data_IF_466497648598
#
_entry.id   IF_466497648598
#
_cell.length_a   1.000
_cell.length_b   1.000
_cell.length_c   1.000
_cell.angle_alpha   90.00
_cell.angle_beta   90.00
_cell.angle_gamma   90.00
#
_symmetry.space_group_name_H-M   'P 1'
#
loop_
_entity.id
_entity.type
_entity.pdbx_description
1 polymer ?
#
# COMPACT_ATOMS: atom_id res chain seq x y z
N UNK A 1 17.19 -7.05 40.27
CA UNK A 1 17.41 -6.78 38.79
C UNK A 1 16.36 -5.45 38.13
N UNK A 2 17.06 -4.61 37.63
CA UNK A 2 15.98 -3.58 37.42
C UNK A 2 15.48 -3.87 35.72
N UNK A 3 14.08 -4.05 35.77
CA UNK A 3 13.69 -4.72 34.26
C UNK A 3 12.93 -3.19 33.88
N UNK A 4 14.13 -3.27 32.64
CA UNK A 4 13.44 -1.95 31.85
C UNK A 4 12.62 -1.95 31.04
N UNK A 5 11.57 -1.07 31.95
CA UNK A 5 10.31 -0.82 30.89
C UNK A 5 10.55 -0.66 29.82
N UNK A 6 10.66 -1.41 28.43
CA UNK A 6 10.51 -0.91 26.98
C UNK A 6 9.50 0.16 27.22
N UNK A 7 9.71 1.35 27.21
CA UNK A 7 8.55 2.35 26.81
C UNK A 7 8.03 2.05 25.54
N UNK A 8 6.68 1.78 25.51
CA UNK A 8 5.30 1.47 24.58
C UNK A 8 5.86 2.74 23.93
N UNK A 9 6.09 3.07 22.79
CA UNK A 9 6.07 3.67 21.67
C UNK A 9 4.93 3.25 20.97
N UNK A 10 3.89 4.69 21.09
CA UNK A 10 2.51 4.26 20.61
C UNK A 10 2.93 4.38 19.05
N UNK A 11 2.23 3.12 18.65
CA UNK A 11 2.10 2.94 16.91
C UNK A 11 1.43 4.05 16.49
N UNK A 12 1.96 5.14 15.49
CA UNK A 12 1.19 6.46 14.87
C UNK A 12 0.81 5.81 13.24
N UNK A 13 1.18 5.08 12.98
CA UNK A 13 1.40 4.42 11.70
C UNK A 13 -0.06 3.69 11.51
N UNK A 14 -0.31 3.29 10.17
CA UNK A 14 -1.49 2.80 9.44
C UNK A 14 -0.69 1.26 9.36
N UNK A 15 -1.86 0.45 9.85
CA UNK A 15 -1.75 -0.77 9.81
C UNK A 15 -2.71 -1.58 9.12
N UNK A 16 -3.07 -1.88 8.40
CA UNK A 16 -3.59 -3.42 7.69
C UNK A 16 -3.27 -4.82 7.99
N UNK A 17 -3.94 -5.38 8.92
CA UNK A 17 -4.36 -6.88 8.79
C UNK A 17 -4.98 -7.09 8.34
N UNK A 18 -6.32 -7.28 7.35
CA UNK A 18 -6.80 -7.72 7.19
C UNK A 18 -7.87 -7.45 5.41
N UNK A 19 -8.88 -8.08 5.02
CA UNK A 19 -9.37 -7.58 4.24
C UNK A 19 -10.05 -6.09 3.91
N UNK A 20 -9.86 -5.34 5.07
CA UNK A 20 -9.51 -3.70 4.57
C UNK A 20 -8.52 -3.16 4.07
N UNK A 21 -8.27 -2.90 2.74
CA UNK A 21 -7.69 -2.42 2.06
C UNK A 21 -7.75 -1.05 2.56
N UNK A 22 -6.94 -0.22 3.42
CA UNK A 22 -7.30 1.29 3.98
C UNK A 22 -7.03 1.82 2.91
N UNK A 23 -7.96 2.69 2.64
CA UNK A 23 -7.19 3.81 1.40
C UNK A 23 -7.99 5.44 1.75
N UNK A 24 -6.83 6.23 2.05
CA UNK A 24 -6.75 7.43 2.16
C UNK A 24 -7.12 8.49 1.14
N UNK A 25 -6.82 7.57 -0.10
CA UNK A 25 -6.80 8.20 -1.25
C UNK A 25 -7.70 7.52 -2.53
N UNK A 26 -9.20 7.98 -2.76
CA UNK A 26 -9.85 7.63 -3.89
C UNK A 26 -9.08 7.33 -5.31
N UNK A 27 -8.71 8.85 -5.51
CA UNK A 27 -8.18 9.03 -6.72
C UNK A 27 -7.35 7.76 -6.71
N UNK A 28 -6.44 7.63 -5.65
CA UNK A 28 -4.76 6.63 -6.02
C UNK A 28 -5.71 4.85 -6.37
N UNK A 29 -6.94 4.95 -5.69
CA UNK A 29 -7.69 3.32 -5.69
C UNK A 29 -8.27 3.16 -7.30
N UNK A 30 -8.85 4.52 -7.93
CA UNK A 30 -9.16 4.27 -9.20
C UNK A 30 -7.94 3.84 -10.35
N UNK A 31 -7.14 4.22 -9.95
CA UNK A 31 -5.73 3.52 -10.60
C UNK A 31 -5.24 2.47 -10.41
N UNK A 32 -5.20 2.12 -9.30
CA UNK A 32 -4.65 1.07 -8.91
C UNK A 32 -6.25 -0.11 -9.62
N UNK A 33 -7.17 0.09 -9.36
CA UNK A 33 -8.05 -1.00 -9.90
C UNK A 33 -8.17 -1.12 -11.08
N UNK A 34 -8.33 0.47 -12.29
CA UNK A 34 -7.89 0.38 -13.73
C UNK A 34 -6.73 -0.30 -14.24
N UNK A 35 -5.27 -0.28 -13.48
CA UNK A 35 -3.90 -0.94 -13.78
C UNK A 35 -4.08 -2.58 -13.25
N UNK A 36 -4.38 -3.41 -12.56
CA UNK A 36 -4.40 -4.57 -12.13
C UNK A 36 -4.61 -5.49 -13.45
N UNK A 37 -3.85 -6.26 -13.77
CA UNK A 37 -3.82 -7.55 -14.50
C UNK A 37 -4.06 -9.03 -13.69
N UNK A 38 -3.49 -9.88 -14.56
CA UNK A 38 -3.58 -11.24 -14.20
C UNK A 38 -2.86 -11.85 -13.71
N UNK A 39 -2.00 -11.43 -13.13
CA UNK A 39 -0.67 -11.58 -12.00
C UNK A 39 -0.01 -10.26 -11.40
N UNK A 40 0.85 -10.35 -10.22
CA UNK A 40 1.29 -9.62 -9.21
C UNK A 40 1.93 -8.66 -10.14
N UNK A 41 2.82 -9.27 -10.53
CA UNK A 41 3.91 -8.90 -11.71
C UNK A 41 3.91 -7.86 -12.56
N UNK A 42 2.91 -8.58 -13.32
CA UNK A 42 2.46 -7.06 -14.17
C UNK A 42 1.62 -6.31 -13.92
N UNK A 43 1.00 -6.24 -12.77
CA UNK A 43 0.01 -5.87 -12.35
C UNK A 43 0.66 -4.44 -11.54
N UNK A 44 2.12 -4.66 -11.03
CA UNK A 44 3.09 -3.58 -9.95
C UNK A 44 3.59 -2.91 -11.55
N UNK A 45 4.05 -3.53 -12.70
CA UNK A 45 4.73 -2.74 -13.85
C UNK A 45 3.66 -1.77 -13.71
N UNK A 46 2.75 -2.11 -14.37
CA UNK A 46 1.48 -1.48 -14.85
C UNK A 46 1.07 0.12 -14.06
N UNK A 47 0.63 -0.28 -12.87
CA UNK A 47 0.81 0.56 -11.92
C UNK A 47 1.67 1.18 -11.86
N UNK A 48 2.95 0.85 -11.65
CA UNK A 48 4.21 1.98 -11.38
C UNK A 48 4.39 3.09 -12.77
N UNK A 49 4.00 2.21 -13.95
CA UNK A 49 4.03 3.03 -15.21
C UNK A 49 2.62 3.84 -14.84
N UNK A 50 1.81 3.87 -14.60
CA UNK A 50 0.25 4.36 -14.79
C UNK A 50 0.74 5.89 -13.63
N UNK A 51 1.19 5.76 -12.94
CA UNK A 51 0.83 6.60 -11.20
C UNK A 51 2.79 7.70 -11.71
N UNK A 52 3.31 6.89 -12.53
CA UNK A 52 4.44 8.59 -13.43
C UNK A 52 4.05 9.22 -14.31
N UNK A 53 2.62 8.72 -15.19
CA UNK A 53 2.14 9.76 -15.91
C UNK A 53 0.78 10.57 -15.36
N UNK A 54 0.09 9.71 -14.66
CA UNK A 54 -0.79 10.55 -14.03
C UNK A 54 -0.57 11.35 -12.88
N UNK A 55 0.54 11.37 -11.86
CA UNK A 55 0.96 12.09 -10.72
C UNK A 55 2.24 12.50 -11.13
N UNK A 56 2.49 13.93 -10.61
CA UNK A 56 4.18 14.71 -10.28
C UNK A 56 4.72 13.63 -8.88
N UNK A 57 3.48 13.18 -8.02
CA UNK A 57 4.44 11.83 -6.67
C UNK A 57 4.93 11.24 -7.25
N UNK A 58 6.31 10.80 -6.44
CA UNK A 58 6.73 9.40 -6.52
C UNK A 58 6.05 8.85 -5.65
N UNK A 59 5.66 7.41 -6.48
CA UNK A 59 5.07 6.64 -5.45
C UNK A 59 5.73 5.38 -5.47
N UNK A 60 5.53 4.51 -4.05
CA UNK A 60 6.15 2.77 -4.37
C UNK A 60 5.02 2.17 -4.34
N UNK A 61 5.20 0.90 -5.37
CA UNK A 61 3.98 -0.08 -5.64
C UNK A 61 4.53 -0.83 -4.86
N UNK A 62 3.91 -2.28 -4.56
CA UNK A 62 3.89 -3.45 -4.18
C UNK A 62 2.90 -4.53 -4.27
N UNK A 63 3.30 -5.37 -5.33
CA UNK A 63 1.93 -6.07 -5.72
C UNK A 63 2.68 -7.70 -5.09
N UNK A 64 1.74 -8.65 -4.34
CA UNK A 64 1.72 -9.56 -3.85
C UNK A 64 0.58 -10.67 -3.88
N UNK A 65 0.90 -12.07 -4.46
CA UNK A 65 -0.13 -13.08 -3.81
C UNK A 65 -0.36 -13.24 -2.55
N UNK A 66 0.45 -13.23 -1.72
CA UNK A 66 0.34 -13.49 -0.38
C UNK A 66 0.35 -12.17 0.70
N UNK A 67 -0.14 -11.87 1.99
CA UNK A 67 -0.27 -11.01 2.32
C UNK A 67 1.13 -10.57 3.48
N UNK A 68 1.43 -9.10 3.31
CA UNK A 68 2.46 -8.67 4.28
C UNK A 68 1.60 -7.65 4.98
N UNK A 69 2.65 -7.51 5.74
CA UNK A 69 2.15 -5.93 6.81
C UNK A 69 3.27 -4.94 6.36
N UNK A 70 2.78 -3.96 6.68
CA UNK A 70 3.61 -2.77 6.23
C UNK A 70 3.14 -2.01 7.37
N UNK A 71 3.88 -0.49 7.94
CA UNK A 71 3.99 0.18 8.56
C UNK A 71 4.12 1.34 8.01
N UNK A 72 3.29 2.52 7.57
CA UNK A 72 3.96 4.06 7.21
C UNK A 72 2.80 5.19 7.90
N UNK A 73 3.67 6.47 7.83
CA UNK A 73 3.34 7.76 8.21
C UNK A 73 1.57 7.67 8.04
N UNK A 74 0.68 8.38 8.98
CA UNK A 74 -0.48 8.40 8.79
C UNK A 74 -0.52 9.60 7.70
N UNK A 75 0.16 10.22 7.67
CA UNK A 75 -0.06 11.76 6.48
C UNK A 75 0.19 11.10 5.14
N UNK A 76 1.14 10.19 5.60
CA UNK A 76 1.18 9.41 3.80
C UNK A 76 0.64 9.27 2.53
N UNK A 77 -0.04 9.82 1.71
CA UNK A 77 -1.26 9.29 0.50
C UNK A 77 -0.63 7.67 0.08
N UNK A 78 -1.94 6.94 0.59
CA UNK A 78 -1.92 5.64 0.33
C UNK A 78 -3.06 4.91 0.02
N UNK A 79 -2.92 3.70 -0.68
CA UNK A 79 -4.04 2.86 -1.42
C UNK A 79 -3.98 1.28 -1.20
N UNK A 80 -4.92 0.55 -1.01
CA UNK A 80 -4.82 -0.74 -1.92
C UNK A 80 -5.85 -1.30 -2.62
N UNK A 81 -5.69 -1.90 -3.70
CA UNK A 81 -6.73 -2.99 -4.15
C UNK A 81 -6.65 -4.35 -4.16
N UNK A 82 -7.42 -5.26 -4.35
CA UNK A 82 -7.42 -6.89 -4.33
C UNK A 82 -7.91 -7.35 -5.64
N UNK A 83 -7.49 -8.17 -6.00
CA UNK A 83 -8.30 -8.70 -7.38
C UNK A 83 -8.19 -10.19 -6.73
N UNK A 84 -9.29 -11.32 -7.63
CA UNK A 84 -9.46 -12.25 -7.35
C UNK A 84 -7.98 -13.67 -6.96
N UNK A 85 -6.57 -12.90 -7.47
CA UNK A 85 -5.26 -13.54 -7.66
C UNK A 85 -4.57 -13.08 -6.40
N UNK A 86 -4.44 -11.88 -6.20
CA UNK A 86 -3.64 -11.09 -5.92
C UNK A 86 -4.11 -9.64 -5.03
N UNK A 87 -3.31 -8.54 -4.44
CA UNK A 87 -3.32 -7.44 -4.09
C UNK A 87 -2.29 -6.25 -3.81
N UNK A 88 -2.76 -5.23 -4.78
CA UNK A 88 -1.48 -4.11 -5.06
C UNK A 88 -2.02 -2.75 -3.99
N UNK A 89 -1.02 -2.66 -3.33
CA UNK A 89 -0.72 -0.89 -2.72
C UNK A 89 0.23 -0.66 -3.44
N UNK A 90 -0.03 0.73 -3.47
CA UNK A 90 0.80 2.31 -3.27
C UNK A 90 0.79 3.42 -2.48
N UNK A 91 2.07 3.98 -2.16
CA UNK A 91 2.25 4.73 -1.01
C UNK A 91 3.32 5.69 -1.80
N UNK A 92 2.93 7.12 -1.16
CA UNK A 92 3.55 8.01 -1.88
C UNK A 92 4.77 8.61 -0.67
N UNK A 93 5.83 8.87 -1.48
CA UNK A 93 7.47 9.38 -0.91
C UNK A 93 7.10 10.74 -0.38
#
# INVERSE_FOLDING_TARGET
MTEAETADIPFTGLQSRDEDMLCNSPQLKGIIVEHMKGNSDDSSKALFTGLQVESPERFVVVCSEHQFAYAIPNETTYCGAKNATHFCQAFAL
#
